data_IF_349572634687
#
_entry.id   IF_349572634687
#
_cell.length_a   1.000
_cell.length_b   1.000
_cell.length_c   1.000
_cell.angle_alpha   90.00
_cell.angle_beta   90.00
_cell.angle_gamma   90.00
#
_symmetry.space_group_name_H-M   'P 1'
#
loop_
_entity.id
_entity.type
_entity.pdbx_description
1 polymer ?
#
# COMPACT_ATOMS: atom_id res chain seq x y z
N UNK A 1 2.74 -13.18 -20.70
CA UNK A 1 2.61 -12.76 -18.83
C UNK A 1 3.97 -12.35 -18.75
N UNK A 2 4.83 -11.62 -17.98
CA UNK A 2 5.66 -11.07 -17.48
C UNK A 2 6.01 -11.74 -16.53
N UNK A 3 7.36 -11.95 -16.44
CA UNK A 3 8.23 -12.70 -15.30
C UNK A 3 7.67 -12.09 -13.52
N UNK A 4 7.42 -11.20 -13.57
CA UNK A 4 6.81 -10.76 -11.83
C UNK A 4 5.48 -10.37 -12.04
N UNK A 5 4.60 -10.70 -12.93
CA UNK A 5 3.50 -10.41 -12.56
C UNK A 5 2.09 -11.21 -11.50
N UNK A 6 3.15 -12.18 -10.97
CA UNK A 6 2.59 -12.75 -9.70
C UNK A 6 2.50 -11.93 -8.24
N UNK A 7 3.42 -10.50 -8.63
CA UNK A 7 3.43 -9.80 -7.31
C UNK A 7 2.54 -8.74 -7.95
N UNK A 8 2.02 -8.33 -9.07
CA UNK A 8 1.06 -7.33 -9.42
C UNK A 8 0.17 -6.71 -7.76
N UNK A 9 -0.30 -8.06 -7.52
CA UNK A 9 -1.91 -8.17 -6.70
C UNK A 9 -1.66 -7.40 -5.56
N UNK A 10 -0.40 -7.86 -4.68
CA UNK A 10 -0.21 -7.70 -3.15
C UNK A 10 1.35 -6.99 -3.11
N UNK A 11 2.00 -6.77 -4.31
CA UNK A 11 2.95 -5.64 -4.04
C UNK A 11 3.01 -4.94 -4.87
N UNK A 12 2.73 -4.10 -5.72
CA UNK A 12 2.44 -2.87 -6.64
C UNK A 12 3.68 -2.42 -6.51
N UNK A 13 4.19 -2.01 -6.14
CA UNK A 13 5.65 -0.79 -5.96
C UNK A 13 6.64 -1.78 -6.37
N UNK A 14 6.96 -3.40 -5.86
CA UNK A 14 7.88 -3.99 -5.70
C UNK A 14 7.72 -4.24 -7.34
N UNK A 15 6.19 -4.81 -7.90
CA UNK A 15 5.92 -5.13 -9.34
C UNK A 15 6.84 -4.02 -10.00
N UNK A 16 5.98 -2.99 -10.04
CA UNK A 16 6.77 -1.78 -11.08
C UNK A 16 8.39 -1.84 -11.32
N UNK A 17 8.94 -1.94 -9.73
CA UNK A 17 10.40 -1.70 -9.69
C UNK A 17 11.11 -2.84 -10.25
N UNK A 18 10.11 -4.81 -10.21
CA UNK A 18 11.10 -5.37 -11.01
C UNK A 18 10.97 -5.31 -12.55
N UNK A 19 9.55 -5.32 -12.72
CA UNK A 19 9.54 -4.58 -14.47
C UNK A 19 10.46 -3.63 -15.18
N UNK A 20 10.71 -2.81 -14.23
CA UNK A 20 11.16 -1.36 -14.85
C UNK A 20 12.90 -2.30 -14.86
N UNK A 21 13.32 -2.88 -14.02
CA UNK A 21 14.45 -3.89 -13.81
C UNK A 21 14.56 -4.66 -14.51
N UNK A 22 13.25 -5.47 -15.58
CA UNK A 22 13.41 -6.44 -16.53
C UNK A 22 13.60 -5.79 -18.01
N UNK A 23 12.79 -4.59 -17.95
CA UNK A 23 12.90 -4.10 -18.97
C UNK A 23 14.20 -3.38 -19.61
N UNK A 24 15.30 -3.37 -18.29
CA UNK A 24 16.50 -2.27 -18.52
C UNK A 24 17.19 -3.25 -19.25
N UNK A 25 17.35 -5.00 -18.86
CA UNK A 25 18.38 -6.21 -18.75
C UNK A 25 19.14 -5.83 -20.18
N UNK A 26 18.85 -5.87 -21.22
CA UNK A 26 19.27 -5.58 -22.39
C UNK A 26 20.05 -4.37 -22.58
N UNK A 27 18.88 -3.31 -23.03
CA UNK A 27 19.15 -1.56 -23.24
C UNK A 27 20.19 -0.96 -22.58
N UNK A 28 20.09 -1.46 -21.27
CA UNK A 28 20.90 -0.57 -20.03
C UNK A 28 21.45 -1.62 -18.93
N UNK A 29 21.84 -2.07 -18.89
CA UNK A 29 22.62 -3.50 -17.80
C UNK A 29 22.89 -2.68 -17.02
N UNK A 30 23.02 -1.44 -16.50
CA UNK A 30 23.65 -1.21 -15.04
C UNK A 30 22.06 -0.36 -14.62
N UNK A 31 21.10 0.47 -15.21
CA UNK A 31 19.83 1.02 -14.84
C UNK A 31 19.13 -1.45 -14.43
N UNK A 32 19.11 -1.46 -15.28
CA UNK A 32 18.69 -3.39 -14.68
C UNK A 32 19.38 -3.83 -13.08
N UNK A 33 20.13 -3.36 -13.08
CA UNK A 33 21.35 -3.82 -12.12
C UNK A 33 20.62 -2.82 -10.81
N UNK A 34 20.50 -1.78 -11.18
CA UNK A 34 20.19 -0.20 -10.16
C UNK A 34 18.51 -0.69 -9.45
N UNK A 35 17.57 -0.82 -10.69
CA UNK A 35 16.05 -1.19 -10.12
C UNK A 35 15.85 -2.76 -9.48
N UNK A 36 16.81 -3.78 -9.69
CA UNK A 36 16.93 -5.11 -8.91
C UNK A 36 17.10 -5.22 -7.79
N UNK A 37 18.15 -3.69 -7.29
CA UNK A 37 18.37 -3.48 -5.69
C UNK A 37 17.06 -2.78 -5.31
N UNK A 38 16.71 -1.62 -5.97
CA UNK A 38 15.35 -0.97 -5.65
C UNK A 38 14.31 -1.87 -5.07
N UNK A 39 14.20 -3.31 -6.39
CA UNK A 39 13.42 -3.90 -5.63
C UNK A 39 13.21 -4.91 -4.98
N UNK A 40 14.62 -5.15 -4.42
CA UNK A 40 14.97 -5.55 -3.18
C UNK A 40 14.84 -5.22 -1.58
N UNK A 41 15.25 -3.43 -1.58
CA UNK A 41 14.58 -2.44 -1.14
C UNK A 41 13.23 -2.93 -0.49
N UNK A 42 12.37 -2.37 -1.09
CA UNK A 42 11.19 -2.53 -1.13
C UNK A 42 10.95 -3.97 -0.38
N UNK A 43 11.20 -5.12 -0.96
CA UNK A 43 10.74 -6.55 -0.50
C UNK A 43 10.90 -6.23 1.05
N UNK A 44 12.52 -6.10 1.09
CA UNK A 44 12.89 -6.03 2.42
C UNK A 44 12.27 -5.12 3.99
N UNK A 45 12.06 -3.97 3.17
CA UNK A 45 11.46 -3.21 3.91
C UNK A 45 9.88 -3.55 4.15
N UNK A 46 9.42 -4.42 3.32
CA UNK A 46 8.09 -4.89 3.35
C UNK A 46 7.87 -6.08 4.48
N UNK A 47 8.69 -6.71 4.52
CA UNK A 47 9.19 -7.70 5.30
C UNK A 47 9.45 -7.02 6.63
N UNK A 48 10.23 -6.35 7.32
CA UNK A 48 10.35 -5.41 8.50
C UNK A 48 9.29 -5.05 9.13
N UNK A 49 8.13 -4.47 7.61
CA UNK A 49 6.98 -4.05 8.91
C UNK A 49 6.17 -4.67 9.04
N UNK A 50 6.29 -6.37 8.53
CA UNK A 50 5.28 -7.16 8.40
C UNK A 50 5.25 -7.90 9.26
N UNK A 51 6.49 -9.02 9.49
CA UNK A 51 6.71 -9.58 9.79
C UNK A 51 7.44 -9.47 11.23
N UNK A 52 6.87 -9.80 12.11
CA UNK A 52 7.34 -9.24 13.65
C UNK A 52 8.52 -9.88 14.09
N UNK A 53 9.28 -11.18 13.19
CA UNK A 53 9.89 -12.54 13.31
C UNK A 53 11.09 -11.47 13.20
N UNK A 54 11.29 -10.43 12.70
CA UNK A 54 12.35 -9.87 12.16
C UNK A 54 12.65 -8.43 12.76
N UNK A 55 14.19 -8.44 13.70
CA UNK A 55 14.38 -7.53 14.46
C UNK A 55 15.01 -6.04 14.06
N UNK A 56 14.57 -4.84 14.33
CA UNK A 56 15.31 -4.06 13.24
C UNK A 56 16.46 -3.80 13.77
N UNK A 57 17.53 -3.45 13.08
CA UNK A 57 19.43 -3.21 13.42
C UNK A 57 18.93 -1.85 13.88
N UNK A 58 20.19 -1.38 14.29
CA UNK A 58 20.54 0.19 14.62
C UNK A 58 20.53 1.13 13.30
N UNK A 59 21.19 0.54 12.45
CA UNK A 59 21.02 1.07 10.81
C UNK A 59 19.92 0.80 9.91
N UNK A 60 19.44 1.05 9.16
CA UNK A 60 17.96 0.82 8.50
C UNK A 60 18.74 0.97 6.92
N UNK A 61 19.71 0.89 7.22
CA UNK A 61 19.96 0.94 5.66
C UNK A 61 19.72 -0.86 4.78
N UNK A 62 19.77 -1.33 3.58
CA UNK A 62 19.44 -2.30 3.41
C UNK A 62 20.51 -3.34 3.33
N UNK A 63 22.00 -2.63 3.29
CA UNK A 63 22.98 -3.55 3.76
C UNK A 63 22.54 -4.22 5.16
N UNK A 64 22.49 -3.31 5.91
CA UNK A 64 22.41 -3.92 7.70
C UNK A 64 21.38 -4.54 8.37
N UNK A 65 20.27 -4.02 7.13
CA UNK A 65 18.88 -5.15 7.28
C UNK A 65 19.32 -6.64 6.98
N UNK A 66 19.14 -6.80 5.55
CA UNK A 66 19.69 -7.89 5.03
C UNK A 66 20.87 -8.64 5.93
N UNK A 67 22.05 -8.31 6.73
CA UNK A 67 23.01 -8.77 7.56
C UNK A 67 22.51 -9.20 9.02
N UNK A 68 21.42 -8.54 9.44
CA UNK A 68 20.51 -8.76 10.51
C UNK A 68 20.47 -10.94 10.90
N UNK A 69 20.60 -11.14 11.91
CA UNK A 69 20.79 -12.46 12.12
C UNK A 69 19.06 -13.34 11.98
N UNK A 70 18.09 -11.94 12.64
CA UNK A 70 16.62 -13.10 12.35
C UNK A 70 16.72 -13.13 10.61
N UNK A 71 16.81 -11.89 9.49
CA UNK A 71 16.89 -12.44 8.63
C UNK A 71 17.23 -12.97 8.29
N UNK A 72 18.41 -13.83 8.35
CA UNK A 72 19.12 -14.99 7.87
C UNK A 72 18.19 -16.01 8.23
N UNK A 73 17.77 -16.01 9.48
CA UNK A 73 17.43 -17.11 9.87
C UNK A 73 16.23 -17.60 9.11
N UNK A 74 14.95 -16.31 8.85
CA UNK A 74 13.94 -16.10 8.09
C UNK A 74 13.70 -16.83 6.87
N UNK A 75 14.61 -16.05 6.45
CA UNK A 75 14.90 -16.10 4.84
C UNK A 75 15.89 -17.37 4.21
N UNK A 76 16.80 -17.88 4.98
CA UNK A 76 17.64 -18.73 5.12
C UNK A 76 19.05 -18.63 4.03
N UNK A 77 19.87 -19.47 4.33
CA UNK A 77 21.11 -19.20 3.69
C UNK A 77 21.37 -19.11 1.92
N UNK A 78 19.97 -19.80 1.13
CA UNK A 78 20.08 -19.25 -0.19
C UNK A 78 19.89 -17.72 -0.46
N UNK A 79 18.25 -17.22 0.17
CA UNK A 79 18.26 -16.09 0.16
C UNK A 79 18.79 -15.38 0.29
N UNK A 80 19.47 -15.21 1.29
CA UNK A 80 20.58 -14.16 1.85
C UNK A 80 21.91 -14.26 0.90
N UNK A 81 22.23 -15.36 0.37
CA UNK A 81 23.25 -14.88 -0.97
C UNK A 81 22.73 -14.03 -1.87
N UNK A 82 21.42 -14.55 -2.54
CA UNK A 82 21.25 -13.71 -3.62
C UNK A 82 20.54 -12.39 -3.41
N UNK A 83 19.99 -12.31 -2.22
CA UNK A 83 20.12 -10.94 -1.73
C UNK A 83 21.55 -10.09 -1.44
N UNK A 84 22.84 -10.78 -1.56
CA UNK A 84 23.96 -10.10 -1.47
C UNK A 84 24.60 -9.84 -2.57
N UNK A 85 24.47 -11.08 -3.79
CA UNK A 85 25.01 -10.65 -5.42
C UNK A 85 23.63 -9.50 -5.58
N UNK A 86 22.49 -9.18 -5.40
CA UNK A 86 21.83 -7.86 -5.71
C UNK A 86 22.36 -6.66 -5.20
N UNK A 87 22.40 -6.51 -4.06
CA UNK A 87 23.64 -5.48 -3.33
C UNK A 87 24.76 -5.32 -3.81
N UNK A 88 25.52 -6.10 -4.44
CA UNK A 88 26.83 -6.08 -5.02
C UNK A 88 26.79 -5.50 -6.06
N UNK A 89 25.52 -5.74 -7.27
CA UNK A 89 25.71 -5.34 -8.68
C UNK A 89 24.67 -4.10 -8.67
N UNK A 90 24.23 -4.13 -8.09
CA UNK A 90 23.33 -2.46 -7.27
C UNK A 90 24.19 -1.33 -6.81
N UNK A 91 24.85 -1.55 -5.93
CA UNK A 91 26.17 -0.70 -5.80
C UNK A 91 27.05 -0.53 -6.41
N UNK A 92 27.51 -1.65 -7.19
CA UNK A 92 28.22 -1.32 -8.14
C UNK A 92 27.99 -0.06 -9.77
N UNK A 93 26.51 -0.87 -9.85
CA UNK A 93 25.77 0.18 -10.68
C UNK A 93 25.61 1.79 -10.57
N UNK A 94 25.73 2.09 -9.24
CA UNK A 94 25.76 3.37 -8.77
C UNK A 94 26.08 4.37 -8.20
N UNK A 95 27.45 3.34 -7.91
CA UNK A 95 28.69 4.32 -7.16
C UNK A 95 30.27 3.84 -7.56
N UNK A 96 30.01 2.59 -8.82
CA UNK A 96 31.40 2.34 -9.51
C UNK A 96 31.84 2.91 -10.83
N UNK A 97 32.14 3.30 -11.30
CA UNK A 97 33.13 3.48 -12.92
C UNK A 97 33.37 2.37 -13.66
N UNK A 98 32.97 1.23 -12.96
CA UNK A 98 33.43 0.03 -13.59
C UNK A 98 31.87 -0.06 -14.82
N UNK A 99 32.24 -0.85 -15.63
CA UNK A 99 31.16 -1.32 -17.07
C UNK A 99 30.42 -2.25 -16.17
N UNK A 100 29.23 -2.19 -16.00
CA UNK A 100 28.42 -2.90 -15.79
C UNK A 100 28.06 -3.66 -17.06
N UNK A 101 28.18 -5.30 -17.01
CA UNK A 101 27.98 -6.29 -18.30
C UNK A 101 26.72 -6.39 -18.18
N UNK A 102 26.41 -6.87 -19.40
CA UNK A 102 24.87 -8.01 -20.07
C UNK A 102 24.68 -9.32 -19.22
N UNK A 103 26.17 -9.63 -18.49
CA UNK A 103 25.89 -10.72 -17.76
C UNK A 103 25.44 -10.41 -16.50
N UNK A 104 25.62 -9.42 -15.92
CA UNK A 104 25.83 -8.90 -14.44
C UNK A 104 24.04 -8.30 -14.59
N UNK A 105 23.49 -8.05 -15.28
CA UNK A 105 21.83 -7.57 -15.60
C UNK A 105 21.34 -8.92 -15.62
N UNK A 106 21.35 -9.55 -15.96
CA UNK A 106 20.37 -11.05 -16.58
C UNK A 106 20.82 -12.01 -15.04
N UNK A 107 22.36 -11.63 -14.32
CA UNK A 107 22.26 -12.41 -13.17
C UNK A 107 21.44 -11.92 -12.06
N UNK A 108 21.59 -10.57 -12.14
CA UNK A 108 20.98 -9.57 -10.89
C UNK A 108 19.16 -9.93 -10.85
N UNK A 109 18.60 -9.73 -12.28
CA UNK A 109 17.31 -10.03 -12.52
C UNK A 109 16.95 -11.71 -12.22
N UNK A 110 17.43 -12.32 -12.22
CA UNK A 110 17.37 -14.00 -12.03
C UNK A 110 17.35 -14.05 -10.57
N UNK A 111 18.22 -13.99 -9.65
CA UNK A 111 18.29 -13.37 -8.33
C UNK A 111 17.27 -12.82 -7.94
N UNK A 112 16.45 -11.40 -8.28
CA UNK A 112 15.17 -10.77 -8.15
C UNK A 112 14.13 -11.89 -7.62
N UNK A 113 14.15 -12.24 -8.93
CA UNK A 113 12.79 -13.68 -9.63
C UNK A 113 12.66 -14.61 -8.07
N UNK A 114 13.95 -15.02 -7.98
CA UNK A 114 14.02 -15.96 -6.91
C UNK A 114 13.62 -15.62 -6.04
N UNK A 115 14.04 -14.26 -5.00
CA UNK A 115 13.40 -13.52 -3.65
C UNK A 115 12.21 -13.55 -4.03
N UNK A 116 12.06 -12.78 -5.10
CA UNK A 116 10.20 -12.60 -5.45
C UNK A 116 9.30 -13.67 -5.35
N UNK A 117 10.16 -14.92 -6.08
CA UNK A 117 8.93 -15.73 -5.67
C UNK A 117 8.85 -16.33 -4.50
N UNK A 118 9.99 -16.14 -3.68
CA UNK A 118 10.45 -16.53 -2.00
C UNK A 118 9.55 -15.72 -1.35
N UNK A 119 9.34 -14.37 -1.54
CA UNK A 119 8.58 -13.51 -0.82
C UNK A 119 6.91 -13.94 -1.05
N UNK A 120 6.93 -14.18 -2.33
CA UNK A 120 5.51 -14.13 -2.58
C UNK A 120 4.56 -15.84 -2.17
N UNK A 121 5.74 -16.63 -2.25
CA UNK A 121 5.03 -18.19 -1.51
C UNK A 121 5.08 -18.30 -0.36
N UNK A 122 5.85 -17.58 0.41
CA UNK A 122 5.94 -17.28 1.62
C UNK A 122 4.95 -16.57 2.25
N UNK A 123 4.56 -15.29 1.90
CA UNK A 123 3.67 -14.05 2.74
C UNK A 123 2.52 -13.89 1.78
N UNK A 124 2.26 -14.26 0.14
CA UNK A 124 1.08 -13.82 -0.58
C UNK A 124 -0.23 -14.30 0.40
N UNK A 125 -1.36 -13.44 0.30
CA UNK A 125 -2.60 -14.10 1.21
C UNK A 125 -3.33 -14.50 0.38
N UNK A 126 -3.56 -13.95 -0.85
CA UNK A 126 -4.39 -14.40 -2.02
C UNK A 126 -4.10 -15.20 -2.57
N UNK A 127 -3.33 -14.95 -3.78
CA UNK A 127 -2.44 -16.02 -4.78
C UNK A 127 -1.37 -16.48 -4.31
N UNK A 128 -0.94 -17.21 -4.59
CA UNK A 128 0.69 -17.88 -4.73
C UNK A 128 0.97 -18.35 -5.44
N UNK A 129 2.54 -18.08 -6.15
CA UNK A 129 2.68 -18.52 -7.60
C UNK A 129 2.61 -20.29 -7.89
N UNK A 130 2.55 -20.84 -8.55
CA UNK A 130 2.54 -22.33 -9.15
C UNK A 130 3.93 -22.59 -8.31
N UNK A 131 3.73 -24.14 -8.24
CA UNK A 131 4.92 -24.54 -7.61
C UNK A 131 5.61 -25.23 -9.21
N UNK A 132 7.05 -24.10 -8.99
CA UNK A 132 7.75 -24.59 -10.09
C UNK A 132 7.91 -23.68 -11.59
N UNK A 133 7.11 -22.65 -10.75
CA UNK A 133 7.20 -21.29 -11.86
C UNK A 133 8.47 -20.87 -11.84
N UNK A 134 9.44 -21.00 -13.03
CA UNK A 134 10.78 -20.69 -13.40
C UNK A 134 10.93 -19.00 -14.40
N UNK A 135 11.79 -18.52 -13.96
CA UNK A 135 12.39 -17.36 -14.82
C UNK A 135 12.47 -17.73 -16.18
N UNK A 136 12.20 -16.99 -17.23
CA UNK A 136 12.16 -17.03 -18.68
C UNK A 136 12.86 -16.05 -19.49
N UNK A 137 14.24 -16.32 -19.69
CA UNK A 137 14.74 -15.15 -20.20
C UNK A 137 14.57 -14.35 -21.45
N UNK A 138 13.92 -15.40 -22.19
CA UNK A 138 13.50 -14.99 -23.52
C UNK A 138 12.05 -13.80 -23.85
N UNK A 139 11.32 -14.03 -22.22
CA UNK A 139 10.27 -13.22 -21.70
C UNK A 139 10.75 -11.65 -21.93
N UNK A 140 12.40 -11.57 -22.00
CA UNK A 140 12.75 -9.81 -21.04
C UNK A 140 12.74 -9.23 -22.66
N UNK A 141 12.40 -7.55 -22.49
CA UNK A 141 11.81 -7.26 -23.75
C UNK A 141 13.38 -6.63 -24.28
N UNK A 142 13.61 -6.91 -25.81
CA UNK A 142 14.98 -6.67 -26.18
C UNK A 142 14.60 -5.17 -26.99
N UNK A 143 13.80 -4.42 -26.51
CA UNK A 143 13.90 -2.79 -26.97
C UNK A 143 15.21 -1.82 -26.56
N UNK A 144 15.12 -0.76 -27.53
CA UNK A 144 15.95 0.20 -27.21
C UNK A 144 15.57 1.08 -26.43
N UNK A 145 16.00 1.60 -25.22
CA UNK A 145 15.77 2.53 -24.30
C UNK A 145 17.10 3.25 -24.28
N UNK A 146 16.57 4.70 -23.94
CA UNK A 146 18.03 5.65 -23.51
C UNK A 146 18.03 5.22 -22.41
N UNK A 147 20.18 5.06 -22.60
CA UNK A 147 20.46 4.36 -21.31
C UNK A 147 20.90 5.80 -20.34
N UNK A 148 20.78 5.09 -18.81
CA UNK A 148 21.15 6.59 -18.06
C UNK A 148 22.80 6.69 -17.41
N UNK A 149 23.17 7.94 -17.53
CA UNK A 149 24.09 7.90 -16.62
C UNK A 149 23.93 7.57 -15.45
N UNK A 150 25.73 7.36 -14.88
CA UNK A 150 25.34 6.94 -13.01
C UNK A 150 24.94 8.19 -12.44
N UNK A 151 25.49 9.67 -13.14
CA UNK A 151 24.81 10.88 -12.46
C UNK A 151 22.95 11.04 -12.10
N UNK A 152 22.57 10.12 -13.49
CA UNK A 152 21.37 10.19 -13.40
C UNK A 152 20.33 9.31 -12.22
N UNK A 153 21.20 8.10 -12.53
CA UNK A 153 20.99 6.95 -11.53
C UNK A 153 21.02 7.66 -9.49
N UNK A 154 22.17 7.88 -9.37
CA UNK A 154 22.34 9.03 -8.02
C UNK A 154 20.99 9.93 -7.84
N UNK A 155 20.73 10.51 -8.95
CA UNK A 155 19.81 11.66 -8.68
C UNK A 155 18.03 10.81 -8.57
N UNK A 156 18.12 9.68 -9.44
CA UNK A 156 17.02 9.23 -9.13
C UNK A 156 17.06 8.22 -7.74
N UNK A 157 18.76 7.79 -7.77
CA UNK A 157 18.23 7.18 -5.88
C UNK A 157 18.22 8.06 -4.71
N UNK A 158 18.09 9.44 -5.10
CA UNK A 158 17.84 10.25 -4.04
C UNK A 158 16.98 10.68 -3.82
N UNK A 159 15.70 10.81 -5.14
CA UNK A 159 14.59 11.65 -5.60
C UNK A 159 13.88 9.80 -4.62
N UNK A 160 14.25 8.94 -5.20
CA UNK A 160 13.35 7.64 -4.71
C UNK A 160 12.99 7.41 -3.30
N UNK A 161 14.55 8.06 -2.42
CA UNK A 161 14.78 7.77 -1.42
C UNK A 161 14.09 8.77 -0.32
N UNK A 162 13.32 9.92 -0.67
CA UNK A 162 12.84 11.42 -0.34
C UNK A 162 11.65 10.69 -0.90
N UNK A 163 11.07 10.21 -1.50
CA UNK A 163 10.00 9.70 -1.54
C UNK A 163 8.89 8.91 -0.94
N UNK A 164 10.16 8.16 -0.49
CA UNK A 164 9.78 6.66 0.35
C UNK A 164 9.97 7.53 2.31
N UNK A 165 11.07 8.24 2.17
CA UNK A 165 11.12 9.02 4.03
C UNK A 165 9.35 9.90 3.57
N UNK A 166 9.45 10.42 3.05
CA UNK A 166 7.70 11.55 2.64
C UNK A 166 6.49 10.70 2.89
N UNK A 167 6.80 9.50 1.85
CA UNK A 167 5.56 8.15 2.16
C UNK A 167 5.64 7.93 4.00
N UNK A 168 6.84 7.22 4.23
CA UNK A 168 6.68 7.00 5.87
C UNK A 168 5.98 8.20 6.77
N UNK A 169 6.33 9.69 6.39
CA UNK A 169 6.23 10.53 7.56
C UNK A 169 4.75 10.44 7.42
N UNK A 170 3.64 10.46 6.01
CA UNK A 170 2.84 10.83 5.88
C UNK A 170 1.81 9.69 7.06
N UNK A 171 2.29 8.36 6.36
CA UNK A 171 1.78 6.94 6.53
C UNK A 171 1.66 7.22 8.27
N UNK A 172 3.14 7.60 8.92
CA UNK A 172 3.05 7.67 10.49
C UNK A 172 1.72 8.44 11.05
N UNK A 173 1.88 10.06 10.84
CA UNK A 173 0.64 9.97 10.66
C UNK A 173 -0.29 10.38 10.63
N UNK A 174 -0.86 9.80 9.73
CA UNK A 174 -2.36 9.20 9.58
C UNK A 174 -2.82 7.85 10.66
N UNK A 175 -1.31 7.14 10.87
CA UNK A 175 -1.70 6.44 12.12
C UNK A 175 -1.98 6.45 13.25
N UNK A 176 -0.97 7.75 13.68
CA UNK A 176 -1.45 8.03 15.09
C UNK A 176 -2.56 8.78 15.08
N UNK A 177 -3.40 10.00 14.23
CA UNK A 177 -4.49 10.52 13.93
C UNK A 177 -5.28 9.34 13.91
N UNK A 178 -5.33 8.03 13.41
CA UNK A 178 -6.65 7.25 13.58
C UNK A 178 -6.73 6.57 14.76
N UNK A 179 -5.69 5.94 15.34
CA UNK A 179 -5.48 5.85 16.81
C UNK A 179 -6.20 6.71 17.49
N UNK A 180 -5.54 8.05 17.68
CA UNK A 180 -6.26 9.35 18.37
C UNK A 180 -7.87 9.71 18.17
N UNK A 181 -8.30 10.01 16.58
CA UNK A 181 -9.65 9.05 16.59
C UNK A 181 -10.55 8.52 17.56
N UNK A 182 -9.36 6.87 17.48
CA UNK A 182 -10.45 5.76 17.89
C UNK A 182 -10.37 6.31 19.56
N UNK A 183 -9.70 6.69 19.79
CA UNK A 183 -9.80 7.44 21.55
C UNK A 183 -11.08 8.09 21.78
N UNK A 184 -10.66 9.21 20.94
CA UNK A 184 -11.87 10.53 21.71
C UNK A 184 -13.24 9.72 20.92
N UNK A 185 -13.17 8.85 20.16
CA UNK A 185 -14.73 8.28 19.93
C UNK A 185 -14.98 7.17 21.41
N UNK A 186 -14.17 6.89 21.78
CA UNK A 186 -14.43 6.06 22.86
C UNK A 186 -14.46 7.10 24.13
N UNK A 187 -14.15 7.96 24.32
CA UNK A 187 -14.07 8.85 25.55
C UNK A 187 -15.82 9.70 25.26
N UNK A 188 -15.91 10.14 23.78
CA UNK A 188 -17.35 10.65 23.98
C UNK A 188 -18.59 9.55 23.67
N UNK A 189 -18.08 8.03 23.73
CA UNK A 189 -19.17 6.94 23.51
C UNK A 189 -19.07 6.67 25.09
N UNK A 190 -18.30 7.20 26.69
CA UNK A 190 -18.29 6.45 27.85
C UNK A 190 -18.67 8.11 28.65
N UNK A 191 -18.50 9.07 27.98
CA UNK A 191 -18.97 10.23 28.26
C UNK A 191 -21.00 10.30 27.90
N UNK A 192 -21.22 10.18 27.30
CA UNK A 192 -22.44 9.71 26.81
C UNK A 192 -23.30 8.64 27.68
N UNK A 193 -22.56 7.53 27.60
CA UNK A 193 -23.05 6.54 28.97
C UNK A 193 -23.22 7.15 30.01
N UNK A 194 -22.18 7.31 30.96
CA UNK A 194 -21.92 8.27 31.93
C UNK A 194 -22.96 9.10 32.12
N UNK A 195 -23.36 10.03 30.71
CA UNK A 195 -24.49 11.24 30.93
C UNK A 195 -25.90 10.54 30.98
N UNK A 196 -26.36 9.81 30.22
CA UNK A 196 -27.59 8.50 29.97
C UNK A 196 -27.75 7.90 31.81
N UNK A 197 -26.76 8.01 32.72
CA UNK A 197 -27.03 7.54 33.95
C UNK A 197 -27.86 8.88 34.60
N UNK A 198 -27.58 9.98 34.26
CA UNK A 198 -27.81 11.06 35.00
C UNK A 198 -29.34 11.43 34.77
N UNK A 199 -30.33 11.93 35.73
CA UNK A 199 -31.59 12.51 35.12
C UNK A 199 -31.33 13.88 34.81
N UNK A 200 -31.75 13.75 33.21
CA UNK A 200 -31.73 15.45 32.58
C UNK A 200 -32.81 16.03 33.18
N UNK A 201 -32.21 17.31 34.17
CA UNK A 201 -32.77 18.14 34.35
C UNK A 201 -33.50 19.41 33.94
N UNK A 202 -32.82 19.34 32.45
CA UNK A 202 -32.93 20.77 31.70
C UNK A 202 -34.61 20.74 31.10
N UNK A 203 -34.63 22.26 31.04
CA UNK A 203 -36.28 22.04 30.64
C UNK A 203 -36.06 22.23 29.04
N UNK A 204 -36.16 21.90 28.08
CA UNK A 204 -35.88 22.08 27.03
C UNK A 204 -37.03 22.51 26.11
N UNK A 205 -38.08 23.60 26.82
CA UNK A 205 -38.86 24.28 26.35
C UNK A 205 -39.78 23.61 25.10
N UNK A 206 -40.16 22.24 24.87
CA UNK A 206 -40.56 21.65 23.79
C UNK A 206 -41.99 22.43 23.09
N UNK A 207 -42.95 23.40 24.31
CA UNK A 207 -44.00 23.88 23.95
C UNK A 207 -43.43 25.27 23.20
N UNK A 208 -42.45 26.14 23.55
CA UNK A 208 -41.80 26.77 23.07
C UNK A 208 -41.28 26.51 21.49
N UNK A 209 -40.76 25.43 21.06
CA UNK A 209 -40.42 25.01 20.01
C UNK A 209 -41.42 24.47 19.32
N UNK A 210 -42.62 24.18 19.17
CA UNK A 210 -43.86 23.37 18.92
C UNK A 210 -44.30 24.56 18.61
N UNK A 211 -44.51 25.44 18.98
CA UNK A 211 -45.37 26.90 18.69
C UNK A 211 -44.58 27.33 17.59
N UNK A 212 -43.32 27.35 17.51
CA UNK A 212 -42.38 28.21 16.61
C UNK A 212 -42.42 27.53 15.31
N UNK A 213 -42.64 25.65 15.51
CA UNK A 213 -42.57 25.06 14.43
C UNK A 213 -44.07 25.47 13.45
N UNK A 214 -45.41 25.39 14.18
CA UNK A 214 -46.47 25.75 13.56
C UNK A 214 -46.02 26.98 13.07
N UNK A 215 -46.17 27.91 13.62
CA UNK A 215 -45.86 29.42 13.25
C UNK A 215 -45.26 29.42 11.66
N UNK A 216 -43.94 28.72 11.73
CA UNK A 216 -43.32 28.60 10.22
C UNK A 216 -44.25 27.71 9.40
N UNK A 217 -44.80 26.39 9.69
CA UNK A 217 -45.16 25.97 9.05
C UNK A 217 -46.70 26.31 8.41
N UNK A 218 -47.18 27.53 8.79
CA UNK A 218 -48.11 28.39 8.66
C UNK A 218 -48.09 29.75 8.28
N UNK A 219 -46.76 30.41 8.22
CA UNK A 219 -46.57 31.34 7.59
C UNK A 219 -45.59 31.01 5.98
N UNK A 220 -45.71 29.64 5.64
CA UNK A 220 -44.87 28.98 4.39
C UNK A 220 -45.93 29.44 3.51
N UNK A 221 -45.84 30.07 2.45
CA UNK A 221 -47.59 29.97 1.56
C UNK A 221 -47.26 28.65 0.74
N UNK A 222 -48.75 27.89 0.95
CA UNK A 222 -48.94 26.90 -0.01
C UNK A 222 -48.99 27.85 -1.46
N UNK A 223 -47.97 27.60 -1.76
CA UNK A 223 -47.98 28.06 -3.49
C UNK A 223 -48.62 26.30 -4.28
N UNK A 224 -49.96 26.27 -4.43
CA UNK A 224 -50.29 25.98 -5.79
C UNK A 224 -49.67 23.99 -6.10
N UNK A 225 -50.75 23.29 -5.73
CA UNK A 225 -51.10 22.66 -7.25
C UNK A 225 -52.43 21.61 -6.92
N UNK A 226 -53.22 21.48 -7.70
CA UNK A 226 -54.35 20.67 -8.12
C UNK A 226 -55.08 19.33 -7.69
N UNK A 227 -56.29 19.36 -7.70
CA UNK A 227 -56.98 17.53 -7.86
C UNK A 227 -57.69 17.49 -7.21
N UNK A 228 -58.77 17.53 -8.21
CA UNK A 228 -60.26 17.17 -7.99
C UNK A 228 -60.64 15.66 -7.60
N UNK A 229 -61.40 15.87 -6.59
CA UNK A 229 -62.44 14.32 -6.64
C UNK A 229 -63.48 14.66 -5.69
N UNK A 230 -64.37 15.49 -6.03
CA UNK A 230 -66.01 15.31 -5.51
C UNK A 230 -66.42 13.85 -5.97
N UNK A 231 -66.61 13.16 -4.99
CA UNK A 231 -68.40 12.67 -4.53
C UNK A 231 -68.43 11.22 -4.15
N UNK A 232 -69.33 11.34 -3.09
CA UNK A 232 -70.36 10.34 -2.48
C UNK A 232 -69.97 8.96 -2.40
N UNK A 233 -70.09 8.36 -0.90
CA UNK A 233 -71.35 8.81 -0.19
C UNK A 233 -71.95 7.30 -0.19
N UNK A 234 -71.42 6.20 0.82
CA UNK A 234 -72.69 5.43 1.40
C UNK A 234 -71.65 4.16 2.42
N UNK A 235 -72.24 4.05 3.29
CA UNK A 235 -71.84 2.92 4.29
C UNK A 235 -73.61 2.33 4.25
N UNK A 236 -73.87 0.64 4.82
CA UNK A 236 -74.25 -0.16 5.43
C UNK A 236 -74.02 -1.43 4.53
N UNK A 237 -73.36 -2.62 5.70
CA UNK A 237 -73.63 -4.04 5.81
C UNK A 237 -75.02 -4.41 6.09
N UNK A 238 -75.59 -5.19 5.37
CA UNK A 238 -75.52 -6.05 6.61
C UNK A 238 -75.43 -7.67 6.40
N UNK A 239 -75.90 -8.55 7.67
CA UNK A 239 -75.23 -9.98 7.95
C UNK A 239 -76.47 -11.07 7.59
N UNK A 240 -76.23 -11.94 6.81
CA UNK A 240 -76.50 -13.83 7.09
C UNK A 240 -75.93 -13.78 5.86
#
# INVERSE_FOLDING_TARGET
>A
MTNFAFLEAEWPSLYEAAEKASNAVYPDPRTACFYARRALELAVQWMYKHDYSLLLPYQENLSALIHEPTFKKVAGEAIFNKARVIIRLGNQAVHSNSTVLLHDSLTAINELFHISYWLARTYARKEKPEPGLSFNPDELPKTTVPRQTMEQLRNLEASLREKDEKLSELLSDKSALDEELKRLRAEVAKAKEASALLTDTHDYSEAETRKSLIDLLVTTPITEVTGIYQNSGEIVIPIS
#
